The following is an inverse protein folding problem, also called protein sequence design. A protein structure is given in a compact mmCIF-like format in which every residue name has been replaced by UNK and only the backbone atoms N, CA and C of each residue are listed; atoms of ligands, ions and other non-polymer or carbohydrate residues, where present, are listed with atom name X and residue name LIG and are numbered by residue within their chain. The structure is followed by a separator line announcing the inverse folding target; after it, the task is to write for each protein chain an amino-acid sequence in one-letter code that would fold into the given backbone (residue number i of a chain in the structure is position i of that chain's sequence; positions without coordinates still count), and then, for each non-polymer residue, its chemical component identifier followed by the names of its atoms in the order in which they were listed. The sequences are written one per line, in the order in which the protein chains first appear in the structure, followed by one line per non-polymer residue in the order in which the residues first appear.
data_IF_864034919457
#
_entry.id   IF_864034919457
#
_cell.length_a   1.000
_cell.length_b   1.000
_cell.length_c   1.000
_cell.angle_alpha   90.00
_cell.angle_beta   90.00
_cell.angle_gamma   90.00
#
_symmetry.space_group_name_H-M   'P 1'
#
loop_
_entity.id
_entity.type
_entity.pdbx_description
1 polymer ?
#
# COMPACT_ATOMS: atom_id res chain seq x y z
N UNK A 1 -29.37 16.41 0.05
CA UNK A 1 -28.87 16.64 -1.04
C UNK A 1 -28.43 16.86 -2.18
N UNK A 2 -27.00 16.99 -1.65
CA UNK A 2 -25.90 16.67 -2.38
C UNK A 2 -25.20 15.34 -2.71
N UNK A 3 -25.82 14.56 -1.80
CA UNK A 3 -25.18 13.16 -2.31
C UNK A 3 -25.85 12.11 -3.23
N UNK A 4 -27.18 12.77 -3.50
CA UNK A 4 -28.15 12.35 -5.02
C UNK A 4 -27.45 12.62 -6.16
N UNK A 5 -27.60 13.81 -6.04
CA UNK A 5 -26.28 14.60 -7.31
C UNK A 5 -25.10 13.96 -7.83
N UNK A 6 -24.23 13.65 -6.92
CA UNK A 6 -23.25 12.86 -7.30
C UNK A 6 -23.27 11.09 -7.57
N UNK A 7 -24.35 10.70 -7.67
CA UNK A 7 -24.78 9.15 -8.09
C UNK A 7 -25.52 9.37 -9.36
N UNK A 8 -25.74 10.65 -9.92
CA UNK A 8 -26.96 10.52 -10.77
C UNK A 8 -25.64 10.59 -11.52
N UNK A 9 -24.30 11.32 -11.56
CA UNK A 9 -23.06 11.04 -12.71
C UNK A 9 -22.36 9.74 -12.94
N UNK A 10 -23.34 8.98 -11.91
CA UNK A 10 -22.52 7.48 -12.17
C UNK A 10 -23.64 6.42 -13.27
N UNK A 11 -22.23 6.66 -14.81
CA UNK A 11 -22.54 5.81 -15.67
C UNK A 11 -23.73 7.05 -16.74
N UNK A 12 -22.60 8.46 -16.33
CA UNK A 12 -22.65 8.98 -17.91
C UNK A 12 -22.69 8.64 -18.88
N UNK A 13 -23.43 8.13 -19.79
CA UNK A 13 -23.85 7.79 -21.09
C UNK A 13 -23.12 8.74 -22.22
N UNK A 14 -22.05 8.94 -22.37
CA UNK A 14 -21.46 9.95 -23.97
C UNK A 14 -21.94 9.81 -25.31
N UNK A 15 -22.86 10.03 -25.69
CA UNK A 15 -22.54 9.40 -27.25
C UNK A 15 -22.11 10.47 -27.84
N UNK A 16 -21.37 10.35 -28.74
CA UNK A 16 -20.51 10.97 -29.88
C UNK A 16 -20.68 10.74 -31.40
N UNK A 17 -20.63 11.97 -31.90
CA UNK A 17 -21.06 11.92 -33.19
C UNK A 17 -19.26 11.79 -33.88
N UNK A 18 -18.95 10.81 -34.83
CA UNK A 18 -17.73 10.09 -35.32
C UNK A 18 -17.62 10.90 -36.96
N UNK A 19 -18.70 10.78 -37.42
CA UNK A 19 -18.81 11.09 -38.72
C UNK A 19 -19.88 11.95 -39.04
N UNK A 20 -19.35 13.64 -38.70
CA UNK A 20 -20.48 14.73 -39.04
C UNK A 20 -20.63 15.01 -40.78
N UNK A 21 -20.10 13.97 -41.37
CA UNK A 21 -20.03 14.54 -43.13
C UNK A 21 -21.74 13.96 -43.59
N UNK A 22 -22.00 12.92 -42.71
CA UNK A 22 -23.56 12.15 -42.77
C UNK A 22 -24.45 13.20 -42.75
N UNK A 23 -24.51 13.92 -41.63
CA UNK A 23 -25.49 15.62 -41.91
C UNK A 23 -25.26 16.31 -42.48
N UNK A 24 -23.77 16.83 -42.97
CA UNK A 24 -24.11 17.59 -43.92
C UNK A 24 -24.25 16.90 -45.51
N UNK A 25 -24.01 15.65 -45.68
CA UNK A 25 -24.90 14.73 -47.07
C UNK A 25 -26.23 14.95 -46.77
N UNK A 26 -27.40 15.20 -45.68
CA UNK A 26 -28.64 14.84 -45.40
C UNK A 26 -28.63 16.20 -46.03
N UNK A 27 -27.99 17.38 -44.74
CA UNK A 27 -28.67 18.62 -45.25
C UNK A 27 -28.22 19.25 -47.56
N UNK A 28 -27.21 18.31 -47.51
CA UNK A 28 -27.69 18.87 -49.18
C UNK A 28 -28.26 18.07 -49.78
N UNK A 29 -28.71 16.64 -49.89
CA UNK A 29 -29.65 16.11 -50.27
C UNK A 29 -31.01 16.81 -50.07
N UNK A 30 -31.46 17.43 -48.73
CA UNK A 30 -32.39 18.12 -48.41
C UNK A 30 -32.85 19.31 -48.95
N UNK A 31 -31.41 20.01 -49.36
CA UNK A 31 -31.46 21.34 -49.89
C UNK A 31 -31.93 21.08 -51.94
N UNK A 32 -31.07 20.15 -52.36
CA UNK A 32 -31.15 19.53 -53.43
C UNK A 32 -32.81 19.34 -53.61
N UNK A 33 -33.31 18.55 -52.73
CA UNK A 33 -34.31 18.11 -52.99
C UNK A 33 -35.79 18.89 -52.63
N UNK A 34 -35.25 20.84 -52.02
CA UNK A 34 -36.20 21.40 -52.16
C UNK A 34 -36.26 22.28 -53.63
N UNK A 35 -35.17 22.56 -54.03
CA UNK A 35 -34.78 23.14 -55.52
C UNK A 35 -34.99 22.45 -56.63
N UNK A 36 -35.13 20.89 -56.80
CA UNK A 36 -35.41 20.40 -57.68
C UNK A 36 -36.69 20.35 -57.55
N UNK A 37 -37.60 19.58 -56.52
CA UNK A 37 -38.84 19.39 -56.06
C UNK A 37 -39.21 17.37 -56.97
N UNK A 38 -37.67 16.49 -56.91
CA UNK A 38 -37.98 15.61 -57.61
C UNK A 38 -38.50 14.99 -56.49
N UNK A 39 -39.41 13.87 -56.50
CA UNK A 39 -39.67 12.77 -55.36
C UNK A 39 -38.95 11.75 -55.09
N UNK A 40 -37.76 11.67 -55.77
CA UNK A 40 -36.66 10.63 -55.80
C UNK A 40 -35.91 11.18 -54.72
N UNK A 41 -35.67 12.24 -54.75
CA UNK A 41 -34.88 12.97 -53.24
C UNK A 41 -35.64 13.10 -51.94
N UNK A 42 -36.87 13.31 -51.75
CA UNK A 42 -37.40 13.14 -51.02
C UNK A 42 -37.38 11.80 -50.07
N UNK A 43 -37.34 10.73 -51.12
CA UNK A 43 -37.26 9.17 -50.48
C UNK A 43 -36.18 9.09 -49.75
N UNK A 44 -35.16 9.36 -50.58
CA UNK A 44 -33.61 9.56 -50.31
C UNK A 44 -33.05 9.88 -48.46
N UNK A 45 -33.77 11.49 -48.50
CA UNK A 45 -33.80 12.38 -47.24
C UNK A 45 -34.81 11.09 -46.46
N UNK A 46 -36.12 10.64 -46.39
CA UNK A 46 -36.09 10.05 -45.48
C UNK A 46 -35.62 8.56 -45.18
N UNK A 47 -35.19 8.33 -45.88
CA UNK A 47 -34.28 7.07 -46.08
C UNK A 47 -32.95 7.20 -45.19
N UNK A 48 -32.47 8.15 -45.24
CA UNK A 48 -31.43 9.06 -44.39
C UNK A 48 -31.55 9.25 -43.04
N UNK A 49 -32.48 10.31 -42.60
CA UNK A 49 -32.96 10.01 -41.42
C UNK A 49 -33.50 9.30 -40.55
N UNK A 50 -33.86 7.99 -41.41
CA UNK A 50 -34.76 7.02 -40.45
C UNK A 50 -33.12 6.05 -39.87
N UNK A 51 -31.94 6.14 -41.30
CA UNK A 51 -31.12 5.28 -40.91
C UNK A 51 -30.05 6.68 -39.71
N UNK A 52 -30.47 7.61 -39.95
CA UNK A 52 -29.66 8.18 -38.21
C UNK A 52 -30.05 8.00 -37.30
N UNK A 53 -31.78 7.77 -37.23
CA UNK A 53 -32.57 7.65 -36.15
C UNK A 53 -32.51 6.31 -35.68
N UNK A 54 -32.00 5.48 -36.35
CA UNK A 54 -32.05 4.15 -35.79
C UNK A 54 -30.64 3.80 -35.39
N UNK A 55 -29.58 3.97 -36.25
CA UNK A 55 -28.38 4.34 -35.63
C UNK A 55 -28.41 4.95 -34.22
N UNK A 56 -28.53 6.04 -33.86
CA UNK A 56 -28.93 6.91 -32.52
C UNK A 56 -29.27 5.94 -31.58
N UNK A 57 -30.47 5.14 -32.02
CA UNK A 57 -31.51 4.70 -30.64
C UNK A 57 -30.96 3.22 -30.53
N UNK A 58 -30.25 2.13 -31.32
CA UNK A 58 -29.62 1.20 -31.73
C UNK A 58 -28.20 1.56 -30.44
N UNK A 59 -27.36 2.56 -31.18
CA UNK A 59 -26.17 2.57 -29.81
C UNK A 59 -26.36 3.44 -28.76
N UNK A 60 -28.10 4.00 -28.31
CA UNK A 60 -28.50 4.55 -27.04
C UNK A 60 -28.83 3.35 -26.14
N UNK A 61 -29.53 2.27 -26.98
CA UNK A 61 -30.15 1.47 -26.44
C UNK A 61 -28.69 0.31 -25.58
N UNK A 62 -28.00 -0.31 -26.71
CA UNK A 62 -26.77 -0.67 -27.00
C UNK A 62 -25.74 -0.48 -25.58
N UNK A 63 -25.19 0.60 -25.07
CA UNK A 63 -24.29 0.90 -23.63
C UNK A 63 -25.13 1.14 -23.03
N UNK A 64 -26.36 1.13 -22.85
CA UNK A 64 -27.18 1.31 -21.53
C UNK A 64 -27.45 -0.58 -21.13
N UNK A 65 -27.62 -1.26 -21.90
CA UNK A 65 -27.94 -2.75 -21.36
C UNK A 65 -26.54 -3.36 -21.21
N UNK A 66 -25.10 -2.56 -21.69
CA UNK A 66 -24.39 -3.38 -21.31
C UNK A 66 -23.60 -2.86 -20.55
N UNK A 67 -23.19 -4.07 -19.32
CA UNK A 67 -22.34 -4.14 -17.84
C UNK A 67 -21.27 -4.75 -18.32
N UNK A 68 -20.11 -4.30 -16.99
CA UNK A 68 -18.96 -4.76 -17.32
C UNK A 68 -18.29 -4.89 -16.06
N UNK A 69 -18.23 -6.26 -15.49
CA UNK A 69 -17.89 -6.58 -14.02
C UNK A 69 -16.46 -6.96 -14.26
N UNK A 70 -16.13 -6.82 -12.96
CA UNK A 70 -14.59 -6.94 -12.54
C UNK A 70 -14.35 -7.89 -11.42
N UNK A 71 -13.64 -8.75 -11.75
CA UNK A 71 -13.35 -9.85 -10.23
C UNK A 71 -12.02 -10.08 -10.25
N UNK A 72 -11.25 -9.48 -8.73
CA UNK A 72 -10.03 -9.56 -8.06
C UNK A 72 -9.86 -10.76 -7.40
N UNK A 73 -9.14 -11.98 -7.74
CA UNK A 73 -8.83 -12.83 -7.19
C UNK A 73 -8.47 -12.52 -5.68
N UNK A 74 -7.63 -11.48 -5.86
CA UNK A 74 -7.03 -10.70 -4.41
C UNK A 74 -6.34 -9.45 -4.56
N UNK A 75 -6.30 -8.75 -3.23
CA UNK A 75 -6.33 -6.74 -3.30
C UNK A 75 -5.32 -6.84 -3.15
N UNK A 76 -4.07 -7.94 -3.20
CA UNK A 76 -2.58 -7.44 -2.60
C UNK A 76 -1.77 -8.73 -3.37
N UNK A 77 -0.30 -8.55 -3.78
CA UNK A 77 0.23 -9.42 -3.99
C UNK A 77 1.76 -8.70 -3.59
N UNK A 78 2.70 -10.08 -3.25
CA UNK A 78 4.24 -9.82 -3.11
C UNK A 78 4.69 -9.64 -4.50
N UNK A 79 5.81 -8.53 -4.63
CA UNK A 79 6.68 -8.53 -5.73
C UNK A 79 7.09 -10.18 -6.09
N UNK A 80 7.03 -10.07 -7.36
CA UNK A 80 6.65 -11.50 -7.84
C UNK A 80 6.07 -12.46 -8.14
N UNK A 81 5.10 -11.84 -7.33
CA UNK A 81 3.37 -12.76 -7.64
C UNK A 81 3.06 -12.15 -9.08
N UNK A 82 1.94 -13.10 -9.65
CA UNK A 82 1.05 -12.67 -10.68
C UNK A 82 -0.35 -12.00 -10.01
N UNK A 83 -0.64 -10.89 -10.50
CA UNK A 83 -2.08 -10.20 -10.71
C UNK A 83 -2.57 -11.05 -11.37
N UNK A 84 -3.74 -11.62 -10.67
CA UNK A 84 -4.82 -12.03 -11.83
C UNK A 84 -6.30 -11.75 -11.76
N UNK A 85 -6.72 -11.12 -13.04
CA UNK A 85 -8.21 -10.36 -12.67
C UNK A 85 -9.23 -11.20 -13.63
N UNK A 86 -10.14 -10.98 -13.24
CA UNK A 86 -11.56 -11.67 -14.55
C UNK A 86 -12.09 -10.65 -14.99
N UNK A 87 -12.48 -10.34 -15.75
CA UNK A 87 -13.37 -9.21 -16.16
C UNK A 87 -14.54 -10.01 -17.74
N UNK A 88 -15.96 -9.75 -16.39
CA UNK A 88 -17.30 -10.41 -17.07
C UNK A 88 -17.64 -8.99 -18.22
N UNK A 89 -18.33 -9.20 -19.35
CA UNK A 89 -18.92 -8.27 -20.05
C UNK A 89 -19.85 -8.60 -20.17
N UNK A 90 -21.44 -8.33 -20.08
CA UNK A 90 -22.20 -9.12 -20.28
C UNK A 90 -23.61 -7.94 -21.47
N UNK A 91 -24.17 -8.44 -21.99
CA UNK A 91 -25.47 -7.14 -22.59
C UNK A 91 -26.59 -7.88 -22.43
N UNK A 92 -27.57 -7.24 -21.75
CA UNK A 92 -28.74 -7.76 -21.53
C UNK A 92 -29.88 -7.48 -22.27
N UNK A 93 -29.18 -6.95 -23.46
CA UNK A 93 -30.14 -6.48 -24.51
C UNK A 93 -30.34 -7.30 -25.55
N UNK A 94 -32.22 -7.10 -26.06
CA UNK A 94 -32.20 -7.57 -27.00
C UNK A 94 -31.63 -7.32 -28.75
N UNK A 95 -30.56 -6.30 -28.80
CA UNK A 95 -30.29 -6.33 -29.93
C UNK A 95 -28.52 -6.93 -29.75
N UNK A 96 -28.40 -7.30 -30.91
CA UNK A 96 -26.78 -7.26 -30.78
C UNK A 96 -25.60 -6.13 -30.30
N UNK A 97 -24.56 -6.38 -29.88
CA UNK A 97 -23.46 -5.51 -29.86
C UNK A 97 -22.60 -5.69 -30.35
N UNK A 98 -22.53 -5.13 -31.84
CA UNK A 98 -21.44 -5.98 -32.89
C UNK A 98 -19.81 -5.55 -32.37
N UNK A 99 -19.80 -4.67 -31.29
CA UNK A 99 -18.31 -4.47 -30.63
C UNK A 99 -18.27 -3.58 -29.79
N UNK A 100 -17.81 -4.23 -28.31
CA UNK A 100 -17.60 -3.45 -27.07
C UNK A 100 -15.69 -3.45 -26.90
N UNK A 101 -15.27 -2.34 -26.96
CA UNK A 101 -13.95 -1.86 -26.62
C UNK A 101 -13.96 -1.72 -24.91
N UNK A 102 -13.43 -2.39 -24.17
CA UNK A 102 -13.06 -1.99 -22.82
C UNK A 102 -11.74 -1.80 -22.17
N UNK A 103 -11.76 -0.19 -22.21
CA UNK A 103 -10.08 -0.02 -21.67
C UNK A 103 -10.21 0.52 -20.30
N UNK A 104 -9.08 -0.58 -19.65
CA UNK A 104 -8.64 -0.29 -18.49
C UNK A 104 -7.98 0.72 -18.02
N UNK A 105 -7.91 1.89 -17.07
CA UNK A 105 -7.01 2.41 -16.72
C UNK A 105 -6.62 2.40 -15.19
N UNK A 106 -6.05 1.46 -15.13
CA UNK A 106 -5.36 0.84 -13.87
C UNK A 106 -3.80 1.46 -14.39
N UNK A 107 -3.09 2.20 -13.08
CA UNK A 107 -1.77 2.82 -13.09
C UNK A 107 -0.52 1.16 -12.85
N UNK A 108 -1.26 0.46 -13.16
CA UNK A 108 -0.22 -1.16 -12.46
C UNK A 108 0.60 -0.98 -13.50
N UNK A 109 2.01 -0.62 -13.70
CA UNK A 109 3.11 -1.31 -14.56
C UNK A 109 2.60 -2.70 -15.32
N UNK A 110 3.15 -2.55 -16.85
CA UNK A 110 2.58 -3.54 -17.93
C UNK A 110 0.94 -4.07 -17.73
N UNK A 111 0.50 -3.72 -17.07
CA UNK A 111 -1.02 -4.05 -17.02
C UNK A 111 -1.64 -3.64 -17.85
N UNK A 112 -2.13 -4.32 -19.09
CA UNK A 112 -3.03 -4.31 -19.74
C UNK A 112 -4.15 -4.94 -20.28
N UNK A 113 -5.48 -4.60 -19.55
CA UNK A 113 -6.57 -5.51 -19.62
C UNK A 113 -7.49 -5.31 -20.78
N UNK A 114 -7.56 -4.33 -21.47
CA UNK A 114 -8.07 -3.79 -22.90
C UNK A 114 -8.65 -5.09 -24.03
N UNK A 115 -9.88 -5.13 -24.22
CA UNK A 115 -10.02 -6.30 -25.35
C UNK A 115 -11.30 -5.44 -25.86
N UNK A 116 -11.45 -6.21 -27.26
CA UNK A 116 -12.23 -5.35 -28.21
C UNK A 116 -13.27 -7.06 -28.55
N UNK A 117 -14.15 -6.87 -28.51
CA UNK A 117 -15.07 -8.52 -28.59
C UNK A 117 -16.32 -8.05 -29.22
N UNK A 118 -17.36 -8.84 -29.92
CA UNK A 118 -18.81 -8.60 -30.41
C UNK A 118 -19.95 -9.62 -29.14
N UNK A 119 -20.54 -8.95 -28.51
CA UNK A 119 -21.69 -9.58 -28.00
C UNK A 119 -22.99 -10.12 -28.86
N UNK A 120 -23.92 -11.33 -28.73
CA UNK A 120 -24.93 -11.47 -28.87
C UNK A 120 -25.69 -11.23 -28.06
N UNK A 121 -27.36 -11.16 -28.64
CA UNK A 121 -28.10 -10.98 -27.51
C UNK A 121 -28.47 -11.39 -26.33
N UNK A 122 -28.35 -10.86 -25.13
CA UNK A 122 -28.40 -12.09 -23.71
C UNK A 122 -27.02 -12.47 -23.39
N UNK A 123 -26.14 -12.62 -24.60
CA UNK A 123 -24.73 -13.06 -24.53
C UNK A 123 -23.90 -12.24 -23.21
N UNK A 124 -22.87 -13.24 -22.56
CA UNK A 124 -21.40 -12.98 -22.24
C UNK A 124 -20.49 -13.51 -22.32
N UNK A 125 -19.41 -12.41 -22.06
CA UNK A 125 -17.70 -12.88 -22.37
C UNK A 125 -17.04 -12.92 -21.36
N UNK A 126 -16.65 -13.51 -20.92
CA UNK A 126 -15.11 -13.49 -19.83
C UNK A 126 -13.85 -13.77 -20.50
N UNK A 127 -12.86 -13.18 -19.83
CA UNK A 127 -11.53 -12.99 -20.25
C UNK A 127 -11.09 -12.97 -19.01
N UNK A 128 -9.82 -13.59 -18.49
CA UNK A 128 -8.74 -13.34 -17.57
C UNK A 128 -7.63 -12.35 -18.17
N UNK A 129 -7.13 -11.67 -17.35
CA UNK A 129 -5.99 -11.05 -17.71
C UNK A 129 -5.22 -11.31 -16.67
N UNK A 130 -3.35 -11.25 -16.84
CA UNK A 130 -2.14 -11.16 -15.99
C UNK A 130 -1.25 -10.40 -15.98
N UNK A 131 -0.45 -10.08 -14.92
CA UNK A 131 0.06 -8.99 -15.28
C UNK A 131 1.35 -9.72 -13.88
N UNK A 132 2.84 -9.47 -13.79
CA UNK A 132 3.71 -9.61 -13.07
C UNK A 132 3.78 -8.32 -12.11
N UNK A 133 3.68 -8.46 -10.68
CA UNK A 133 3.81 -7.70 -9.79
C UNK A 133 5.70 -7.36 -10.10
N UNK A 134 6.43 -6.41 -10.86
CA UNK A 134 7.84 -6.31 -10.98
C UNK A 134 8.21 -5.07 -9.49
N UNK A 135 6.96 -4.00 -9.25
CA UNK A 135 7.18 -3.25 -8.52
C UNK A 135 6.60 -2.82 -7.38
N UNK A 136 7.20 -2.70 -5.67
CA UNK A 136 6.36 -2.64 -4.78
C UNK A 136 5.42 -1.22 -4.62
N UNK A 137 4.48 -0.83 -4.18
CA UNK A 137 3.39 -0.10 -4.25
C UNK A 137 2.11 -0.01 -4.07
N UNK A 138 1.19 0.87 -3.62
CA UNK A 138 -0.29 1.07 -3.41
C UNK A 138 -0.75 1.28 -5.19
N UNK A 139 -1.24 0.43 -6.00
CA UNK A 139 -1.59 1.02 -6.69
C UNK A 139 -3.29 1.20 -7.34
N UNK A 140 -4.09 2.16 -8.35
CA UNK A 140 -5.22 2.12 -8.53
C UNK A 140 -5.98 1.35 -9.50
N UNK A 141 -6.68 0.67 -9.58
CA UNK A 141 -7.26 -0.54 -10.52
C UNK A 141 -8.71 0.59 -11.14
N UNK A 142 -8.92 0.26 -12.49
CA UNK A 142 -9.78 1.14 -13.22
C UNK A 142 -9.13 2.74 -13.49
N UNK A 143 -10.31 3.62 -13.65
CA UNK A 143 -11.93 3.64 -14.26
C UNK A 143 -11.86 2.72 -15.72
N UNK A 144 -13.10 1.59 -15.19
CA UNK A 144 -13.38 0.92 -16.99
C UNK A 144 -14.05 2.02 -17.66
N UNK A 145 -13.52 2.12 -18.63
CA UNK A 145 -13.88 2.54 -20.14
C UNK A 145 -14.45 2.26 -20.98
N UNK A 146 -15.80 2.05 -21.28
CA UNK A 146 -16.48 1.08 -22.22
C UNK A 146 -16.69 1.95 -23.47
N UNK A 147 -16.46 1.67 -24.93
CA UNK A 147 -16.69 1.98 -25.93
C UNK A 147 -17.67 0.92 -26.73
N UNK A 148 -18.48 1.85 -27.30
CA UNK A 148 -19.33 0.87 -28.49
C UNK A 148 -20.15 1.90 -29.35
N UNK A 149 -20.80 1.09 -30.29
CA UNK A 149 -20.65 2.26 -31.80
C UNK A 149 -22.26 1.26 -32.03
N UNK A 150 -22.79 2.28 -33.51
CA UNK A 150 -23.79 1.48 -34.44
C UNK A 150 -22.70 0.76 -35.58
N UNK A 151 -23.56 0.12 -36.68
CA UNK A 151 -23.20 -0.52 -37.69
C UNK A 151 -22.42 0.09 -38.84
N UNK A 152 -22.83 1.38 -39.05
CA UNK A 152 -22.71 2.49 -39.86
C UNK A 152 -21.21 2.98 -39.45
N UNK A 153 -21.03 3.34 -37.82
CA UNK A 153 -20.37 4.22 -37.06
C UNK A 153 -20.29 5.67 -37.55
N UNK A 154 -21.76 5.81 -37.20
CA UNK A 154 -22.14 7.22 -37.39
C UNK A 154 -22.29 7.88 -35.98
N UNK A 155 -22.25 6.92 -35.05
CA UNK A 155 -22.44 7.13 -33.43
C UNK A 155 -21.29 6.17 -33.02
N UNK A 156 -20.84 6.86 -31.55
CA UNK A 156 -19.98 6.12 -30.92
C UNK A 156 -20.43 6.47 -29.21
N UNK A 157 -20.84 5.82 -28.49
CA UNK A 157 -21.06 6.03 -27.39
C UNK A 157 -19.76 5.34 -26.43
N UNK A 158 -19.72 5.91 -25.19
CA UNK A 158 -18.80 5.73 -24.08
C UNK A 158 -19.31 5.91 -22.92
N UNK A 159 -19.18 4.84 -22.51
CA UNK A 159 -19.31 4.75 -20.73
C UNK A 159 -18.64 4.65 -19.78
N UNK A 160 -18.36 5.57 -18.79
CA UNK A 160 -17.36 5.74 -17.54
C UNK A 160 -17.87 5.02 -16.44
N UNK A 161 -17.52 3.53 -16.37
CA UNK A 161 -17.62 3.13 -14.92
C UNK A 161 -16.70 3.44 -13.47
N UNK A 162 -17.06 3.53 -12.97
CA UNK A 162 -16.23 4.46 -11.62
C UNK A 162 -15.79 3.26 -10.61
N UNK A 163 -16.09 1.97 -11.40
CA UNK A 163 -14.87 0.54 -10.88
C UNK A 163 -13.86 1.28 -10.01
N UNK A 164 -13.47 1.45 -9.43
CA UNK A 164 -12.16 1.74 -8.92
C UNK A 164 -11.78 0.60 -7.65
N UNK A 165 -10.68 -0.09 -7.63
CA UNK A 165 -9.93 -1.14 -6.51
C UNK A 165 -8.43 -0.38 -6.34
N UNK A 166 -8.54 -0.31 -5.32
CA UNK A 166 -6.94 -0.61 -4.66
C UNK A 166 -6.64 -1.81 -4.54
N UNK A 167 -4.80 -2.01 -4.80
CA UNK A 167 -4.41 -3.08 -5.17
C UNK A 167 -2.77 -3.19 -4.36
N UNK A 168 -2.69 -3.69 -3.41
CA UNK A 168 -1.09 -3.26 -2.79
C UNK A 168 0.06 -4.40 -2.93
N UNK A 169 0.99 -4.00 -3.30
CA UNK A 169 2.14 -5.02 -3.82
C UNK A 169 3.17 -4.76 -2.27
N UNK A 170 3.06 -6.15 -1.88
CA UNK A 170 4.26 -6.04 -0.84
C UNK A 170 5.30 -5.87 -0.92
N UNK A 171 6.76 -5.64 -0.44
CA UNK A 171 7.80 -5.85 -0.41
C UNK A 171 7.98 -7.54 -0.42
N UNK A 172 9.27 -8.04 -1.17
CA UNK A 172 9.22 -9.58 -0.99
C UNK A 172 9.62 -10.11 0.85
N UNK A 173 9.60 -10.63 1.52
CA UNK A 173 9.96 -11.41 2.74
C UNK A 173 11.38 -12.71 2.65
N UNK A 174 12.47 -11.61 2.67
CA UNK A 174 13.71 -12.40 2.05
C UNK A 174 14.24 -12.39 3.53
N UNK A 175 14.89 -13.83 3.45
CA UNK A 175 16.10 -14.10 4.60
C UNK A 175 17.48 -13.65 4.06
N UNK A 176 17.89 -12.96 4.90
CA UNK A 176 19.40 -12.14 5.40
C UNK A 176 20.43 -13.46 5.87
N UNK A 177 21.26 -14.23 4.84
CA UNK A 177 22.27 -15.05 5.55
C UNK A 177 23.42 -13.50 6.53
N UNK A 178 23.69 -14.33 7.28
CA UNK A 178 25.14 -14.08 8.06
C UNK A 178 24.72 -12.71 8.99
N UNK A 179 23.36 -12.37 8.85
CA UNK A 179 22.92 -11.09 10.16
C UNK A 179 23.01 -11.39 11.31
N UNK A 180 23.92 -11.88 12.11
CA UNK A 180 24.21 -11.97 13.45
C UNK A 180 23.54 -10.51 14.43
N UNK A 181 22.81 -10.37 13.95
CA UNK A 181 22.19 -9.38 14.95
C UNK A 181 22.44 -9.40 16.57
N UNK A 182 23.48 -8.48 16.92
CA UNK A 182 23.12 -8.25 18.74
C UNK A 182 22.11 -8.86 19.28
N UNK A 183 21.80 -10.26 19.53
CA UNK A 183 20.94 -10.55 20.20
C UNK A 183 21.42 -9.40 21.89
N UNK A 184 20.22 -8.46 22.29
CA UNK A 184 19.95 -8.05 23.80
C UNK A 184 19.99 -9.52 25.13
N UNK A 185 20.15 -10.78 24.41
CA UNK A 185 20.52 -12.16 25.25
C UNK A 185 22.05 -12.04 25.79
N UNK A 186 21.68 -11.72 27.24
CA UNK A 186 22.62 -11.08 28.53
C UNK A 186 23.41 -11.96 28.78
N UNK A 187 24.94 -11.77 28.28
CA UNK A 187 25.84 -12.82 28.51
C UNK A 187 25.84 -12.34 30.44
N UNK A 188 25.67 -13.00 30.98
CA UNK A 188 26.05 -13.30 32.23
C UNK A 188 26.31 -12.22 33.70
N UNK A 189 26.78 -10.83 33.16
CA UNK A 189 26.86 -9.93 34.07
C UNK A 189 26.31 -8.40 34.74
N UNK A 190 25.96 -8.02 34.01
CA UNK A 190 24.83 -6.87 33.82
C UNK A 190 24.14 -6.86 34.58
N UNK A 191 24.04 -7.95 36.03
CA UNK A 191 22.60 -8.48 36.39
C UNK A 191 22.04 -7.41 37.61
N UNK A 192 22.84 -6.67 38.12
CA UNK A 192 22.80 -5.78 39.27
C UNK A 192 22.32 -4.40 39.57
N UNK A 193 22.33 -3.21 38.70
CA UNK A 193 22.43 -1.70 39.13
C UNK A 193 21.45 -0.69 37.91
N UNK A 194 20.02 -1.17 37.25
CA UNK A 194 19.43 -0.58 37.52
C UNK A 194 18.23 -1.31 37.53
N UNK A 195 18.17 -2.09 38.71
CA UNK A 195 16.48 -2.74 39.11
C UNK A 195 14.95 -1.88 39.48
N UNK A 196 15.28 -0.85 39.39
CA UNK A 196 14.17 0.34 39.85
C UNK A 196 13.39 0.75 38.58
N UNK A 197 11.93 0.65 38.49
CA UNK A 197 11.05 1.94 38.16
C UNK A 197 10.76 1.23 36.34
N UNK A 198 10.08 0.14 35.88
CA UNK A 198 9.61 0.61 34.62
C UNK A 198 8.21 -0.13 34.58
N UNK A 199 6.97 0.00 34.82
CA UNK A 199 6.12 -0.27 34.95
C UNK A 199 5.22 -0.34 33.98
N UNK A 200 4.72 -1.32 33.15
CA UNK A 200 3.48 -1.50 32.19
C UNK A 200 2.57 -1.52 32.62
N UNK A 201 1.31 -1.04 31.93
CA UNK A 201 0.08 -0.35 32.71
C UNK A 201 -0.83 -1.53 32.61
N UNK A 202 -0.35 -2.44 31.85
CA UNK A 202 -0.95 -4.10 31.97
C UNK A 202 -0.75 -4.81 32.57
N UNK A 203 -1.09 -5.47 34.11
CA UNK A 203 -0.93 -6.30 34.59
C UNK A 203 -1.09 -7.88 33.84
N UNK A 204 -0.33 -8.49 34.12
CA UNK A 204 -0.45 -9.86 33.56
C UNK A 204 -0.90 -10.79 34.05
N UNK A 205 -0.35 -11.12 35.54
CA UNK A 205 -1.12 -11.72 36.95
C UNK A 205 -0.78 -11.09 37.74
N UNK A 206 -1.43 -11.87 38.81
CA UNK A 206 -1.67 -11.09 39.90
C UNK A 206 -1.31 -11.97 41.06
N UNK A 207 -0.12 -12.14 42.33
CA UNK A 207 0.05 -12.42 43.01
C UNK A 207 -0.04 -12.23 44.47
N UNK A 208 -0.02 -12.80 45.68
CA UNK A 208 0.18 -12.66 46.97
C UNK A 208 1.36 -11.58 47.20
N UNK A 209 0.71 -10.48 48.25
CA UNK A 209 1.66 -9.63 48.74
C UNK A 209 2.90 -9.96 48.98
N UNK A 210 3.87 -9.53 49.67
CA UNK A 210 4.92 -10.06 50.18
C UNK A 210 5.31 -8.98 50.87
N UNK A 211 5.86 -8.62 52.11
CA UNK A 211 6.82 -7.24 52.45
C UNK A 211 8.11 -6.81 51.92
N UNK A 212 7.67 -5.73 51.24
CA UNK A 212 8.89 -5.21 50.60
C UNK A 212 8.71 -4.93 49.41
N UNK A 213 6.97 -5.12 48.77
CA UNK A 213 6.62 -4.74 47.34
C UNK A 213 6.09 -3.41 47.98
N UNK A 214 6.34 -2.52 46.61
CA UNK A 214 5.96 -1.42 46.58
C UNK A 214 4.62 -1.11 46.66
N UNK A 215 3.64 -0.60 47.56
CA UNK A 215 1.91 -0.09 47.90
C UNK A 215 1.32 0.41 46.15
N UNK A 216 1.86 1.26 45.62
CA UNK A 216 1.41 1.54 44.36
C UNK A 216 1.13 0.39 43.11
N UNK A 217 2.21 -0.75 43.82
CA UNK A 217 1.69 -1.90 42.58
C UNK A 217 0.60 -3.07 43.38
N UNK A 218 -0.26 -2.47 44.05
CA UNK A 218 -1.39 -3.36 44.48
C UNK A 218 -2.88 -3.35 44.20
N UNK A 219 -3.01 -4.75 43.62
CA UNK A 219 -4.05 -4.38 42.63
C UNK A 219 -5.61 -4.68 42.97
N UNK A 220 -5.95 -2.99 43.49
CA UNK A 220 -7.34 -3.12 44.68
C UNK A 220 -8.49 -3.73 44.20
N UNK A 221 -8.55 -4.46 42.90
CA UNK A 221 -10.16 -4.92 42.82
C UNK A 221 -9.90 -6.65 42.75
N UNK A 222 -9.11 -7.08 43.00
CA UNK A 222 -8.31 -8.18 43.27
C UNK A 222 -8.44 -8.91 45.18
N UNK A 223 -7.71 -7.70 45.49
CA UNK A 223 -7.57 -7.31 46.63
C UNK A 223 -8.55 -7.43 47.47
N UNK A 224 -9.71 -6.57 47.31
CA UNK A 224 -10.84 -6.26 47.21
C UNK A 224 -11.65 -7.58 47.23
N UNK A 225 -12.02 -8.53 46.45
CA UNK A 225 -12.31 -10.10 45.87
C UNK A 225 -11.89 -11.06 46.89
N UNK A 226 -10.87 -11.61 46.94
CA UNK A 226 -10.08 -12.30 47.70
C UNK A 226 -9.79 -12.01 49.43
N UNK A 227 -9.68 -10.60 49.73
CA UNK A 227 -9.42 -10.38 51.14
C UNK A 227 -8.25 -10.29 51.34
N UNK A 228 -7.13 -10.53 51.21
CA UNK A 228 -5.61 -10.48 50.67
C UNK A 228 -4.89 -9.61 49.92
N UNK A 229 -3.84 -8.94 50.29
CA UNK A 229 -3.16 -7.83 49.47
C UNK A 229 -2.59 -8.85 47.83
N UNK A 230 -2.81 -8.26 47.19
CA UNK A 230 -2.92 -8.39 45.75
C UNK A 230 -1.65 -7.40 45.26
N UNK A 231 -0.14 -7.66 44.70
CA UNK A 231 0.82 -7.63 44.20
C UNK A 231 0.09 -7.68 42.48
N UNK A 232 0.34 -6.49 41.68
CA UNK A 232 0.44 -6.89 39.97
C UNK A 232 1.97 -6.95 39.78
N UNK A 233 1.78 -8.40 39.06
CA UNK A 233 2.95 -9.21 38.19
C UNK A 233 3.04 -8.66 36.88
N UNK A 234 3.83 -7.42 36.37
CA UNK A 234 4.19 -7.22 34.96
C UNK A 234 4.53 -8.24 34.51
N UNK A 235 4.32 -8.76 33.76
CA UNK A 235 5.65 -9.44 32.66
C UNK A 235 6.43 -9.02 32.13
N UNK A 236 7.64 -8.89 33.11
CA UNK A 236 8.81 -7.87 32.76
C UNK A 236 9.00 -8.61 31.08
N UNK A 237 8.97 -7.95 30.27
CA UNK A 237 9.32 -8.48 28.96
C UNK A 237 10.82 -8.39 29.10
N UNK A 238 11.51 -9.34 28.76
CA UNK A 238 13.28 -9.67 29.24
C UNK A 238 14.15 -8.92 28.03
N UNK A 239 13.56 -8.61 27.07
CA UNK A 239 14.16 -8.18 25.97
C UNK A 239 14.14 -6.70 24.91
N UNK A 240 13.72 -5.91 25.72
CA UNK A 240 13.59 -4.87 25.39
C UNK A 240 12.63 -4.64 23.71
N UNK A 241 12.52 -3.22 23.28
CA UNK A 241 11.65 -2.90 22.05
C UNK A 241 12.98 -2.83 21.11
N UNK A 242 12.83 -3.26 19.96
CA UNK A 242 14.20 -3.07 18.97
C UNK A 242 13.42 -2.58 17.87
N UNK A 243 14.05 -1.28 17.27
CA UNK A 243 13.62 -0.35 16.48
C UNK A 243 14.48 -0.49 15.15
N UNK A 244 13.48 -0.51 14.16
CA UNK A 244 14.19 -0.48 12.64
C UNK A 244 14.02 1.43 11.96
N UNK A 245 15.23 2.13 11.59
CA UNK A 245 14.89 3.16 11.50
C UNK A 245 15.66 3.12 9.45
N UNK A 246 15.08 3.58 8.86
CA UNK A 246 15.27 3.48 7.15
C UNK A 246 15.46 4.86 6.81
N UNK A 247 16.91 5.05 6.41
CA UNK A 247 16.84 6.28 5.73
C UNK A 247 16.57 6.33 4.24
N UNK A 248 15.63 7.77 4.12
CA UNK A 248 14.89 7.87 3.10
C UNK A 248 15.44 9.30 2.49
N UNK A 249 16.19 9.62 3.08
CA UNK A 249 16.71 10.58 2.31
C UNK A 249 17.24 10.65 1.24
N UNK A 250 16.75 11.67 0.00
CA UNK A 250 16.71 11.56 -1.44
C UNK A 250 18.50 11.41 -1.86
N UNK A 251 19.07 12.30 -1.10
CA UNK A 251 20.20 12.70 -1.55
C UNK A 251 21.41 11.57 -1.52
N UNK A 252 21.27 10.85 -0.40
CA UNK A 252 22.16 9.39 -0.26
C UNK A 252 21.68 8.08 -0.99
N UNK A 253 20.82 8.15 -1.69
CA UNK A 253 20.25 6.72 -2.43
C UNK A 253 21.29 6.92 -3.99
N UNK A 254 21.40 5.83 -3.97
CA UNK A 254 22.21 5.30 -5.10
C UNK A 254 21.42 3.94 -6.25
N UNK A 255 21.83 3.90 -6.82
CA UNK A 255 21.53 2.49 -7.66
C UNK A 255 19.77 2.82 -8.75
N UNK A 256 19.53 2.56 -9.37
CA UNK A 256 17.99 2.74 -10.44
C UNK A 256 17.28 1.95 -10.04
N UNK A 257 15.78 1.49 -10.37
CA UNK A 257 15.04 1.01 -10.11
C UNK A 257 15.05 -0.21 -8.97
N UNK A 258 14.90 -1.41 -9.27
CA UNK A 258 14.94 -3.10 -8.11
C UNK A 258 16.03 -3.07 -7.49
N UNK A 259 17.59 -2.47 -8.14
CA UNK A 259 18.77 -2.51 -7.83
C UNK A 259 19.13 -1.60 -7.13
N UNK A 260 18.18 -0.55 -6.35
CA UNK A 260 18.34 0.37 -5.56
C UNK A 260 18.45 0.08 -4.43
N UNK A 261 19.82 1.15 -3.71
CA UNK A 261 19.53 1.39 -2.09
C UNK A 261 18.38 1.74 -1.43
N UNK A 262 17.39 1.88 -1.77
CA UNK A 262 16.07 2.24 -1.66
C UNK A 262 15.18 1.00 -1.34
N UNK A 263 15.38 0.27 -2.45
CA UNK A 263 14.92 -1.02 -2.93
C UNK A 263 15.42 -2.18 -1.33
N UNK A 264 16.96 -2.22 -1.64
CA UNK A 264 17.57 -2.73 -0.81
C UNK A 264 16.98 -2.84 1.03
N UNK A 265 17.07 -1.60 1.34
CA UNK A 265 16.83 -1.03 2.71
C UNK A 265 15.09 -2.12 2.68
N UNK A 266 14.72 -1.65 2.26
CA UNK A 266 13.47 -2.22 2.37
C UNK A 266 12.95 -3.59 2.45
N UNK A 267 13.64 -4.70 1.56
CA UNK A 267 14.50 -5.85 1.21
C UNK A 267 14.91 -6.76 3.14
N UNK A 268 15.90 -5.25 3.32
CA UNK A 268 16.90 -5.54 4.89
C UNK A 268 15.08 -5.60 5.78
N UNK A 269 14.30 -4.40 5.58
CA UNK A 269 13.64 -4.04 6.72
C UNK A 269 12.54 -5.26 6.85
N UNK A 270 12.12 -5.84 5.76
CA UNK A 270 10.93 -6.62 6.02
C UNK A 270 11.56 -7.94 6.24
N UNK A 271 12.92 -8.00 6.25
CA UNK A 271 13.45 -9.42 6.78
C UNK A 271 13.62 -9.56 8.07
N UNK A 272 14.29 -8.33 8.25
CA UNK A 272 14.25 -8.04 9.51
C UNK A 272 12.71 -8.26 10.58
N UNK A 273 11.72 -7.59 10.08
CA UNK A 273 10.50 -7.61 10.59
C UNK A 273 10.26 -8.96 10.79
N UNK A 274 10.03 -9.42 9.75
CA UNK A 274 9.57 -11.27 9.75
C UNK A 274 10.24 -12.15 10.78
N UNK A 275 11.27 -11.67 11.15
CA UNK A 275 12.28 -12.34 11.89
C UNK A 275 12.21 -12.09 13.09
N UNK A 276 12.11 -11.15 13.46
CA UNK A 276 12.39 -10.22 14.87
C UNK A 276 10.90 -10.59 16.00
N UNK A 277 9.98 -10.54 14.52
CA UNK A 277 7.97 -11.20 15.26
C UNK A 277 7.92 -12.45 15.82
N UNK A 278 9.11 -13.47 14.64
CA UNK A 278 9.19 -14.55 15.08
C UNK A 278 9.93 -15.16 16.16
N UNK A 279 10.63 -14.66 16.35
CA UNK A 279 11.43 -14.45 18.06
C UNK A 279 10.46 -13.62 18.84
N UNK A 280 9.57 -13.33 18.92
CA UNK A 280 8.45 -12.47 19.46
C UNK A 280 8.68 -10.91 20.14
N UNK A 281 9.57 -10.52 19.44
CA UNK A 281 10.01 -9.48 19.81
C UNK A 281 9.29 -8.22 19.31
N UNK A 282 9.13 -7.37 20.28
CA UNK A 282 8.19 -5.99 20.02
C UNK A 282 9.39 -4.97 18.90
N UNK A 283 9.13 -4.45 17.84
CA UNK A 283 9.46 -3.68 16.79
C UNK A 283 8.99 -2.73 16.58
N UNK A 284 9.89 -1.39 16.59
CA UNK A 284 9.15 0.16 16.09
C UNK A 284 9.78 -0.01 15.03
N UNK A 285 9.23 1.07 14.24
CA UNK A 285 9.39 1.66 13.02
C UNK A 285 9.27 3.19 12.83
N UNK A 286 10.57 3.32 12.02
CA UNK A 286 11.02 5.04 11.53
C UNK A 286 11.18 5.18 10.10
N UNK A 287 9.99 5.85 9.42
CA UNK A 287 10.72 6.14 8.25
C UNK A 287 10.43 7.69 8.21
N UNK A 288 11.31 8.31 7.90
CA UNK A 288 11.53 9.89 7.54
C UNK A 288 11.43 10.13 5.79
N UNK A 289 10.94 10.27 5.34
CA UNK A 289 10.68 10.60 3.57
C UNK A 289 9.47 11.50 3.24
N UNK A 290 8.82 11.65 2.43
CA UNK A 290 7.74 11.98 2.05
C UNK A 290 6.89 12.20 3.24
N UNK A 291 6.55 11.12 4.02
CA UNK A 291 5.76 10.84 4.98
C UNK A 291 6.40 10.86 6.31
N UNK A 292 6.64 11.26 7.11
CA UNK A 292 7.14 11.40 8.44
C UNK A 292 6.56 10.48 9.30
N UNK A 293 6.90 9.05 9.52
CA UNK A 293 5.84 8.14 10.32
C UNK A 293 6.94 7.42 11.38
N UNK A 294 6.37 7.48 12.82
CA UNK A 294 6.82 6.78 13.76
C UNK A 294 5.79 5.59 14.23
N UNK A 295 5.85 4.37 13.79
CA UNK A 295 5.03 3.31 14.45
C UNK A 295 5.81 3.20 15.05
N UNK A 296 5.22 2.87 16.75
CA UNK A 296 5.48 2.19 17.90
C UNK A 296 5.66 1.16 18.06
N UNK A 297 6.84 0.41 19.33
CA UNK A 297 7.38 -1.18 19.34
C UNK A 297 5.85 -1.35 19.65
N UNK A 298 5.44 -3.03 19.13
CA UNK A 298 4.50 -3.82 19.26
C UNK A 298 4.62 -5.19 18.40
N UNK A 299 3.83 -6.18 18.68
CA UNK A 299 4.28 -7.25 18.42
C UNK A 299 3.36 -8.30 18.07
N UNK A 300 3.55 -9.47 17.14
CA UNK A 300 2.35 -10.17 16.28
C UNK A 300 2.40 -9.74 15.22
N UNK A 301 1.24 -10.65 14.25
CA UNK A 301 1.50 -10.78 13.39
C UNK A 301 0.60 -9.55 12.47
N UNK A 302 -0.81 -9.43 13.05
CA UNK A 302 -1.06 -7.90 12.82
C UNK A 302 -0.38 -6.11 12.93
N UNK A 303 0.62 -6.00 13.39
CA UNK A 303 1.73 -5.13 13.65
C UNK A 303 2.57 -5.36 12.31
N UNK A 304 3.75 -6.78 12.39
CA UNK A 304 4.03 -7.20 11.06
C UNK A 304 3.34 -6.48 9.83
N UNK A 305 1.95 -6.75 9.46
CA UNK A 305 1.35 -6.86 8.10
C UNK A 305 1.37 -4.89 8.18
N UNK A 306 1.30 -4.26 9.08
CA UNK A 306 0.93 -2.76 9.32
C UNK A 306 2.17 -2.22 8.96
N UNK A 307 3.53 -2.91 9.27
CA UNK A 307 5.21 -2.55 9.08
C UNK A 307 5.18 -2.72 7.53
N UNK A 308 4.79 -3.78 7.00
CA UNK A 308 4.88 -4.00 5.48
C UNK A 308 3.92 -3.36 4.96
N UNK A 309 2.82 -2.83 5.29
CA UNK A 309 1.77 -1.67 4.32
C UNK A 309 2.79 -0.54 4.18
N UNK A 310 3.38 0.04 5.34
CA UNK A 310 4.11 1.26 5.25
C UNK A 310 4.91 1.19 4.49
N UNK A 311 5.99 -0.52 4.35
CA UNK A 311 7.45 -0.34 3.93
C UNK A 311 6.75 -0.66 2.03
N UNK A 312 5.81 -0.96 2.20
CA UNK A 312 5.34 -0.92 0.09
C UNK A 312 5.01 0.38 -0.15
N UNK A 313 4.64 1.25 0.57
CA UNK A 313 4.59 2.47 -0.39
C UNK A 313 5.90 3.60 0.43
N UNK A 314 6.57 3.49 0.97
CA UNK A 314 7.61 4.47 1.42
C UNK A 314 8.41 4.02 0.18
N UNK A 315 9.11 5.67 -0.03
CA UNK A 315 9.83 6.16 -1.35
C UNK A 315 11.29 7.14 -0.62
N UNK A 316 12.30 7.37 -0.92
CA UNK A 316 13.25 7.67 -0.27
C UNK A 316 13.02 9.42 -0.90
N UNK A 317 12.46 9.95 -1.27
CA UNK A 317 12.14 11.52 -1.50
C UNK A 317 12.10 12.30 -0.69
N UNK A 318 12.59 11.73 0.82
CA UNK A 318 12.56 12.93 1.98
C UNK A 318 13.93 13.35 1.29
N UNK A 319 13.55 14.24 2.57
CA UNK A 319 15.44 15.78 2.72
C UNK A 319 15.88 15.50 4.44
N UNK A 320 15.87 14.78 4.66
CA UNK A 320 16.20 14.87 6.17
C UNK A 320 16.91 13.77 6.46
N UNK A 321 18.18 14.41 6.80
CA UNK A 321 19.60 13.72 7.44
C UNK A 321 19.08 12.81 7.84
N UNK A 322 19.61 11.50 8.24
CA UNK A 322 19.37 10.15 9.52
C UNK A 322 20.16 10.94 10.70
N UNK A 323 21.21 11.85 10.64
CA UNK A 323 21.56 12.45 11.93
C UNK A 323 20.72 12.90 12.66
N UNK A 324 19.84 14.17 11.81
CA UNK A 324 18.86 14.74 11.81
C UNK A 324 17.82 14.22 13.00
N UNK A 325 17.00 13.57 11.89
CA UNK A 325 16.05 12.33 12.85
C UNK A 325 16.24 11.63 13.80
N UNK A 326 17.33 11.17 13.72
CA UNK A 326 17.65 10.40 15.02
C UNK A 326 18.20 11.13 16.06
N UNK A 327 18.77 12.67 15.99
CA UNK A 327 18.79 13.65 17.65
C UNK A 327 16.91 13.85 17.66
N UNK A 328 15.94 14.24 17.05
CA UNK A 328 14.58 14.16 16.91
C UNK A 328 13.79 13.12 17.92
N UNK A 329 14.05 11.84 17.26
CA UNK A 329 13.19 10.40 17.70
C UNK A 329 13.97 9.82 19.42
N UNK A 330 15.41 10.13 18.89
CA UNK A 330 15.96 9.68 20.37
C UNK A 330 15.07 9.58 21.51
N UNK A 331 14.58 10.79 22.12
CA UNK A 331 13.75 10.96 23.41
C UNK A 331 12.68 10.28 23.37
N UNK A 332 11.82 10.28 21.94
CA UNK A 332 10.78 9.35 22.05
C UNK A 332 11.11 7.85 21.63
N UNK A 333 11.94 7.44 21.87
CA UNK A 333 12.18 5.69 21.80
C UNK A 333 12.80 5.29 23.09
N UNK A 334 12.22 5.33 24.23
CA UNK A 334 12.11 5.50 25.48
C UNK A 334 12.10 3.53 25.56
N UNK A 335 13.03 3.20 26.66
CA UNK A 335 12.76 1.49 26.30
C UNK A 335 13.16 0.87 25.84
N UNK A 336 13.83 0.96 24.57
CA UNK A 336 14.58 -0.21 23.91
C UNK A 336 15.63 0.05 23.95
N UNK A 337 15.78 -1.31 23.54
CA UNK A 337 17.23 -2.07 23.79
C UNK A 337 18.18 -2.02 22.59
N UNK A 338 17.65 -2.05 21.40
CA UNK A 338 18.03 -1.93 20.25
C UNK A 338 17.52 -0.75 18.87
N UNK A 339 18.22 -0.15 18.27
CA UNK A 339 17.99 0.58 17.11
C UNK A 339 19.01 -0.14 16.09
N UNK A 340 18.12 -0.24 14.65
CA UNK A 340 18.33 -0.51 13.97
C UNK A 340 18.57 0.24 12.81
N UNK A 341 20.07 1.03 11.90
CA UNK A 341 19.52 1.82 11.47
C UNK A 341 20.24 1.46 9.84
N UNK A 342 19.24 1.08 8.67
CA UNK A 342 19.47 1.20 7.17
C UNK A 342 19.48 1.61 6.73
N UNK A 343 20.85 2.43 6.18
CA UNK A 343 21.23 3.74 5.49
C UNK A 343 22.52 3.26 4.56
N UNK A 344 22.32 4.27 3.57
CA UNK A 344 23.83 4.60 1.99
C UNK A 344 24.37 5.52 2.51
N UNK A 345 23.95 6.58 4.04
CA UNK A 345 24.90 7.14 4.19
C UNK A 345 26.18 7.43 4.57
N UNK A 346 27.34 8.18 3.87
CA UNK A 346 28.84 8.13 4.27
C UNK A 346 29.44 9.21 4.60
N UNK A 347 27.99 10.17 5.80
CA UNK A 347 28.66 11.08 6.49
C UNK A 347 29.32 10.32 7.74
N UNK A 348 30.41 10.98 8.10
CA UNK A 348 30.87 10.32 9.12
C UNK A 348 30.16 10.93 10.71
N UNK A 349 30.07 12.10 10.36
CA UNK A 349 28.92 13.17 11.50
C UNK A 349 27.36 11.97 12.10
N UNK A 350 27.45 10.86 11.50
CA UNK A 350 26.38 9.89 11.97
C UNK A 350 26.94 9.00 13.56
N UNK A 351 28.48 8.55 13.50
CA UNK A 351 29.25 8.14 14.13
C UNK A 351 28.89 8.62 15.78
N UNK A 352 28.85 10.04 16.16
CA UNK A 352 29.19 10.73 17.50
C UNK A 352 27.62 10.81 17.57
N UNK A 353 26.58 11.04 16.90
CA UNK A 353 25.07 10.48 17.33
C UNK A 353 24.73 9.24 17.82
N UNK A 354 24.74 8.29 16.83
CA UNK A 354 25.12 6.99 17.73
C UNK A 354 25.61 6.96 18.81
N UNK A 355 26.94 7.67 18.86
CA UNK A 355 27.17 6.90 20.34
C UNK A 355 26.45 7.69 21.51
N UNK A 356 25.96 8.86 21.00
CA UNK A 356 24.87 9.70 21.99
C UNK A 356 23.71 8.88 22.50
N UNK A 357 23.36 7.95 20.92
CA UNK A 357 22.35 7.02 21.79
C UNK A 357 22.89 6.10 22.32
N UNK A 358 23.81 5.25 22.16
CA UNK A 358 24.40 4.55 22.90
C UNK A 358 24.41 4.77 24.55
N UNK A 359 24.72 6.08 24.92
CA UNK A 359 24.67 6.69 25.99
C UNK A 359 23.57 6.83 26.85
N UNK A 360 22.36 6.57 26.30
CA UNK A 360 21.43 6.56 26.60
C UNK A 360 20.22 4.94 26.87
N UNK A 361 21.44 3.63 26.57
CA UNK A 361 21.34 2.43 27.13
C UNK A 361 20.71 1.53 25.50
N UNK A 362 20.70 2.59 24.48
CA UNK A 362 20.26 1.55 23.42
C UNK A 362 21.69 1.37 22.46
N UNK A 363 21.80 0.12 22.39
CA UNK A 363 21.93 -0.50 21.35
C UNK A 363 22.13 -0.39 19.84
N UNK A 364 23.06 0.97 19.43
CA UNK A 364 22.63 0.97 17.73
C UNK A 364 23.83 -0.30 16.97
N UNK A 365 23.23 -0.77 15.77
CA UNK A 365 23.11 -1.41 14.70
C UNK A 365 22.88 -0.79 13.34
N UNK A 366 24.46 -0.69 12.64
CA UNK A 366 23.87 0.16 11.13
C UNK A 366 24.24 -0.98 10.18
N UNK A 367 22.99 -1.22 9.13
CA UNK A 367 23.36 -1.56 8.23
C UNK A 367 24.00 -0.65 6.87
N UNK A 368 24.62 -0.50 7.07
CA UNK A 368 25.21 0.27 5.92
C UNK A 368 25.44 -0.99 4.73
N UNK A 369 24.45 0.39 3.71
CA UNK A 369 24.30 -0.27 2.17
C UNK A 369 25.77 0.34 1.44
N UNK A 370 26.49 -0.15 0.85
CA UNK A 370 27.91 0.30 0.37
C UNK A 370 27.25 1.23 -0.98
N UNK A 371 27.31 2.61 -0.92
CA UNK A 371 26.31 3.40 -2.18
C UNK A 371 27.93 2.98 -3.47
N UNK A 372 29.09 2.74 -3.22
CA UNK A 372 29.81 2.25 -4.65
C UNK A 372 29.65 1.38 -5.26
N UNK A 373 29.21 0.40 -4.37
CA UNK A 373 28.27 -0.87 -5.13
C UNK A 373 27.27 -0.69 -5.96
N UNK A 374 26.45 0.51 -5.75
CA UNK A 374 25.37 0.84 -6.53
C UNK A 374 25.35 1.71 -6.81
N UNK A 375 26.53 2.12 -7.76
CA UNK A 375 26.84 3.00 -8.84
C UNK A 375 27.21 4.67 -8.43
N UNK A 376 27.42 4.73 -6.98
CA UNK A 376 28.21 6.29 -6.68
C UNK A 376 29.36 6.33 -6.75
N UNK A 377 30.26 7.27 -6.67
CA UNK A 377 31.32 8.05 -6.46
C UNK A 377 31.86 8.19 -5.03
N UNK A 378 30.42 8.37 -4.21
CA UNK A 378 30.93 8.70 -2.28
C UNK A 378 31.69 7.98 -1.90
N UNK A 379 32.88 7.65 -1.31
CA UNK A 379 33.68 6.75 -0.26
C UNK A 379 32.91 6.16 0.74
N UNK A 380 32.92 5.04 1.37
CA UNK A 380 31.99 4.29 2.15
C UNK A 380 33.25 4.62 3.64
N UNK A 381 34.51 4.52 3.11
CA UNK A 381 35.76 4.12 4.27
C UNK A 381 35.58 5.28 5.58
N UNK A 382 35.21 6.78 4.84
CA UNK A 382 35.11 7.75 6.35
C UNK A 382 34.14 7.54 7.37
N UNK A 383 32.77 7.25 7.69
CA UNK A 383 32.01 6.62 8.07
C UNK A 383 32.28 5.23 8.83
N UNK A 384 32.72 4.08 7.85
CA UNK A 384 33.00 2.96 8.63
C UNK A 384 34.21 2.97 9.52
N UNK A 385 35.30 3.87 9.06
CA UNK A 385 36.36 4.31 10.28
C UNK A 385 36.20 4.78 11.10
N UNK A 386 35.06 5.41 11.34
CA UNK A 386 34.20 6.38 12.37
C UNK A 386 32.95 5.65 13.21
N UNK A 387 31.91 4.75 12.55
CA UNK A 387 31.59 3.90 13.41
C UNK A 387 32.78 2.56 13.88
N UNK A 388 33.69 2.29 13.32
CA UNK A 388 34.77 1.43 13.90
C UNK A 388 35.43 1.98 15.02
N UNK A 389 35.85 3.16 15.08
CA UNK A 389 36.47 3.78 16.08
C UNK A 389 35.52 4.69 17.24
N UNK A 390 34.79 4.07 17.25
CA UNK A 390 32.98 4.63 17.64
C UNK A 390 32.45 3.35 18.50
N UNK A 391 33.19 2.42 18.01
CA UNK A 391 32.99 0.60 19.11
C UNK A 391 31.21 0.64 18.47
N UNK A 392 31.03 1.26 17.21
CA UNK A 392 29.51 0.75 16.75
C UNK A 392 29.21 -0.28 15.51
N UNK A 393 28.48 -1.59 16.05
CA UNK A 393 28.64 -2.39 15.00
C UNK A 393 27.98 -1.91 13.82
N UNK A 394 28.49 -2.47 12.61
CA UNK A 394 27.85 -2.06 11.13
C UNK A 394 28.12 -3.54 10.68
N UNK A 395 27.43 -3.90 9.53
CA UNK A 395 27.21 -4.59 8.92
C UNK A 395 27.33 -3.92 7.30
N UNK A 396 27.79 -4.32 5.95
CA UNK A 396 28.46 -4.05 5.15
C UNK A 396 27.13 -4.64 4.33
N UNK A 397 26.39 -4.21 3.13
CA UNK A 397 25.53 -4.71 2.65
C UNK A 397 25.93 -3.83 0.96
N UNK A 398 26.28 -4.93 0.02
CA UNK A 398 26.51 -4.76 -1.52
C UNK A 398 25.77 -5.18 -2.34
N UNK A 399 25.41 -4.60 -3.35
CA UNK A 399 24.76 -4.29 -4.48
C UNK A 399 24.85 -6.22 -5.29
N UNK A 400 23.88 -6.89 -5.49
CA UNK A 400 24.14 -8.33 -5.94
C UNK A 400 24.16 -8.95 -4.51
N UNK A 401 24.41 -8.77 -3.84
CA UNK A 401 24.06 -9.73 -2.38
C UNK A 401 22.91 -10.70 -2.38
N UNK A 402 22.72 -11.87 -2.26
CA UNK A 402 21.32 -12.81 -2.86
C UNK A 402 20.85 -12.81 -1.29
N UNK A 403 19.74 -12.53 -1.61
CA UNK A 403 18.36 -12.60 -0.51
C UNK A 403 17.64 -13.58 -1.12
N UNK A 404 17.79 -14.62 -0.50
CA UNK A 404 16.65 -15.87 -0.32
C UNK A 404 15.06 -15.66 -0.49
N UNK A 405 14.42 -15.25 -1.21
CA UNK A 405 12.82 -15.07 -0.72
C UNK A 405 12.15 -16.74 -0.14
N UNK A 406 11.43 -16.23 1.26
CA UNK A 406 10.73 -17.06 1.81
C UNK A 406 9.29 -17.17 1.10
N UNK A 407 8.55 -18.44 0.94
CA UNK A 407 7.19 -18.49 0.63
C UNK A 407 6.74 -18.37 2.30
N UNK A 408 5.69 -17.72 2.40
CA UNK A 408 5.32 -17.22 3.41
C UNK A 408 4.58 -18.67 3.82
N UNK A 409 3.88 -18.89 5.16
CA UNK A 409 3.59 -20.05 5.35
C UNK A 409 2.09 -20.27 5.19
N UNK A 410 1.08 -21.00 4.92
CA UNK A 410 -0.13 -20.77 4.83
C UNK A 410 -1.23 -20.06 5.74
N UNK A 411 -0.31 -20.62 7.25
CA UNK A 411 -0.97 -19.94 8.61
C UNK A 411 -1.06 -18.27 8.87
N UNK A 412 0.14 -17.68 8.47
CA UNK A 412 0.28 -16.26 8.40
C UNK A 412 -0.93 -15.58 6.81
N UNK A 413 -1.25 -16.25 6.04
CA UNK A 413 -1.81 -15.69 5.28
C UNK A 413 -3.74 -15.84 5.67
N UNK A 414 -4.40 -16.33 6.34
CA UNK A 414 -5.04 -16.59 7.35
C UNK A 414 -5.23 -15.31 8.60
N UNK A 415 -4.42 -15.25 9.16
CA UNK A 415 -4.36 -13.98 10.03
C UNK A 415 -4.11 -12.40 9.59
N UNK A 416 -3.49 -12.79 8.43
CA UNK A 416 -3.74 -11.67 7.10
C UNK A 416 -4.84 -11.26 7.08
N UNK A 417 -6.02 -12.36 6.28
CA UNK A 417 -7.31 -11.86 5.97
C UNK A 417 -8.03 -11.07 7.60
N UNK A 418 -7.74 -11.61 8.50
CA UNK A 418 -8.24 -11.02 9.47
C UNK A 418 -7.68 -9.75 10.14
N UNK A 419 -6.53 -9.36 9.60
CA UNK A 419 -6.14 -8.11 10.11
C UNK A 419 -6.67 -6.90 9.30
N UNK A 420 -6.88 -7.02 7.86
CA UNK A 420 -7.21 -6.40 6.95
C UNK A 420 -8.94 -6.53 7.26
N UNK A 421 -9.97 -7.30 7.64
CA UNK A 421 -10.95 -7.63 7.55
C UNK A 421 -11.94 -6.19 8.91
N UNK A 422 -10.79 -6.26 10.04
CA UNK A 422 -10.95 -5.35 11.07
C UNK A 422 -10.77 -3.94 10.69
N UNK A 423 -9.50 -3.34 9.94
CA UNK A 423 -9.58 -2.24 9.32
C UNK A 423 -10.46 -1.43 8.87
N UNK A 424 -10.87 -2.26 7.71
CA UNK A 424 -12.58 -2.04 6.50
C UNK A 424 -13.69 -1.73 7.80
N UNK A 425 -13.69 -2.39 8.65
CA UNK A 425 -14.48 -2.49 9.81
C UNK A 425 -14.49 -1.11 10.52
N UNK A 426 -13.26 -0.73 11.18
CA UNK A 426 -12.67 0.37 11.77
C UNK A 426 -12.80 1.70 11.04
N UNK A 427 -12.32 1.83 9.80
CA UNK A 427 -12.33 2.89 8.83
C UNK A 427 -14.14 3.05 8.45
N UNK A 428 -14.83 2.46 8.12
CA UNK A 428 -16.51 2.45 7.96
C UNK A 428 -16.78 3.66 9.29
N UNK A 429 -16.53 2.54 10.63
CA UNK A 429 -16.80 3.90 11.74
C UNK A 429 -16.49 4.84 11.92
N UNK A 430 -15.46 5.37 11.26
CA UNK A 430 -14.67 6.66 11.78
C UNK A 430 -15.42 7.63 11.09
N UNK A 431 -15.58 7.17 9.42
CA UNK A 431 -16.25 8.21 8.65
C UNK A 431 -18.00 8.25 9.29
N UNK A 432 -18.15 7.18 10.22
CA UNK A 432 -20.04 7.58 10.56
C UNK A 432 -20.04 8.22 11.46
N UNK A 433 -18.53 8.55 12.44
CA UNK A 433 -18.69 9.28 13.83
C UNK A 433 -18.38 10.69 13.60
N UNK A 434 -17.95 10.52 12.47
CA UNK A 434 -17.40 12.42 12.06
C UNK A 434 -18.30 13.41 11.55
N UNK A 435 -19.36 12.75 11.62
CA UNK A 435 -20.45 13.62 11.06
C UNK A 435 -21.85 14.08 12.04
N UNK A 436 -21.55 13.99 13.21
CA UNK A 436 -22.69 14.52 13.94
C UNK A 436 -22.26 15.37 15.28
N UNK A 437 -21.11 16.01 15.24
CA UNK A 437 -21.18 17.60 15.98
C UNK A 437 -20.78 18.48 15.15
N UNK A 438 -21.86 19.53 14.84
CA UNK A 438 -21.59 20.19 13.76
C UNK A 438 -23.08 20.90 13.25
N UNK A 439 -23.97 21.08 14.27
CA UNK A 439 -25.31 21.82 14.70
C UNK A 439 -25.99 22.22 15.98
N UNK A 440 -25.39 22.94 16.53
CA UNK A 440 -26.20 24.03 17.69
C UNK A 440 -25.42 25.34 18.28
N UNK A 441 -25.66 26.37 17.19
CA UNK A 441 -25.29 27.50 17.87
C UNK A 441 -26.54 28.73 16.15
N UNK A 442 -27.48 29.16 17.05
CA UNK A 442 -28.41 29.68 16.24
C UNK A 442 -29.87 29.71 17.36
#
# INVERSE_FOLDING_TARGET
MIDADRQAEQGAVQVQLERPLIFVLTAGILLLALISGINVLYSFLYAMLGLIALSYFWTTRNIRNLSVERHLVSKWATLGDEIVETFRVANSGALPVLWVEVNDHSDVPGYEAGIVTGLGPREHREWKTRALCNRRGLYRLGPLRVYTGDPFGIFRATKILPDEATFLVYPPITEVPGLALPTGRQTGESRSLRRALHLTTDAASVREFVPGDALHIIHWPTTARRGRLQTKEFDMEPGGSTWIMLDLDRAVQAGEEDESTEEYSVKLAAALVYRLIREQKSIGLITYGEDNRILRANKGSQHMWRIMEILAVVRAQGTAQVGEVLSEVAPQIRGSMSLIVITPSTDPALAPILVNVSRRGIRPTVLHLVPQTFGDSKPSAPLQNALGAAGISYIEIEQGQEFRTMALEKGDEDVRRRAQTVETASTTKSTATGRVHGLSAG
#
